data_IF_071875458771
#
_entry.id   IF_071875458771
#
_cell.length_a   1.000
_cell.length_b   1.000
_cell.length_c   1.000
_cell.angle_alpha   90.00
_cell.angle_beta   90.00
_cell.angle_gamma   90.00
#
_symmetry.space_group_name_H-M   'P 1'
#
loop_
_entity.id
_entity.type
_entity.pdbx_description
1 polymer ?
#
# COMPACT_ATOMS: atom_id res chain seq x y z
N UNK A 1 15.99 11.30 -10.55
CA UNK A 1 14.97 11.79 -9.58
C UNK A 1 13.84 10.87 -10.26
N UNK A 2 13.66 9.78 -9.81
CA UNK A 2 12.34 9.01 -10.08
C UNK A 2 11.16 9.92 -9.83
N UNK A 3 10.25 10.18 -10.22
CA UNK A 3 9.14 10.93 -9.69
C UNK A 3 7.85 9.84 -10.46
N UNK A 4 6.45 10.14 -9.00
CA UNK A 4 5.84 8.91 -9.41
C UNK A 4 4.98 10.27 -10.45
N UNK A 5 4.23 9.61 -10.74
CA UNK A 5 3.07 10.66 -11.58
C UNK A 5 1.61 10.76 -11.49
N UNK A 6 0.61 10.96 -11.81
CA UNK A 6 -0.98 10.97 -12.06
C UNK A 6 -1.18 9.43 -12.61
N UNK A 7 -0.55 9.03 -13.53
CA UNK A 7 -0.96 7.93 -14.20
C UNK A 7 -0.89 6.56 -13.15
N UNK A 8 0.43 6.57 -12.40
CA UNK A 8 0.80 5.55 -11.56
C UNK A 8 -0.09 5.80 -10.02
N UNK A 9 -0.64 7.27 -9.82
CA UNK A 9 -1.34 6.75 -8.65
C UNK A 9 -2.75 6.46 -8.94
N UNK A 10 -3.21 6.88 -10.53
CA UNK A 10 -4.72 6.67 -10.40
C UNK A 10 -4.53 4.70 -10.73
N UNK A 11 -3.46 4.38 -11.59
CA UNK A 11 -3.82 2.96 -11.66
C UNK A 11 -3.85 2.44 -10.03
N UNK A 12 -3.15 3.17 -9.22
CA UNK A 12 -2.92 2.51 -7.68
C UNK A 12 -4.53 2.47 -6.79
N UNK A 13 -5.23 3.37 -7.32
CA UNK A 13 -7.14 3.86 -7.03
C UNK A 13 -7.72 2.93 -7.45
N UNK A 14 -7.51 2.36 -8.67
CA UNK A 14 -8.51 1.59 -9.50
C UNK A 14 -7.94 0.30 -9.17
N UNK A 15 -6.62 0.07 -8.95
CA UNK A 15 -6.18 -1.52 -8.29
C UNK A 15 -6.39 -1.64 -7.08
N UNK A 16 -7.11 -0.88 -5.87
CA UNK A 16 -7.41 -0.93 -4.95
C UNK A 16 -8.93 -1.48 -4.88
N UNK A 17 -9.61 -1.52 -5.41
CA UNK A 17 -10.95 -1.75 -4.99
C UNK A 17 -10.57 -3.10 -5.19
N UNK A 18 -9.80 -3.98 -6.08
CA UNK A 18 -9.33 -5.56 -6.11
C UNK A 18 -8.57 -6.05 -4.68
N UNK A 19 -8.95 -5.15 -3.90
CA UNK A 19 -7.96 -5.69 -2.51
C UNK A 19 -8.62 -6.64 -1.98
N UNK A 20 -9.70 -6.43 -1.87
CA UNK A 20 -10.39 -8.08 -1.07
C UNK A 20 -10.52 -9.31 -2.03
N UNK A 21 -10.00 -9.39 -3.39
CA UNK A 21 -9.95 -9.82 -4.28
C UNK A 21 -9.35 -11.37 -4.17
N UNK A 22 -8.01 -11.23 -3.20
CA UNK A 22 -7.03 -12.34 -3.01
C UNK A 22 -7.07 -12.10 -1.36
N UNK A 23 -8.52 -12.15 -0.77
CA UNK A 23 -7.95 -11.97 0.55
C UNK A 23 -7.69 -13.75 1.37
N UNK A 24 -6.53 -13.52 2.08
CA UNK A 24 -6.20 -14.90 2.71
C UNK A 24 -6.08 -15.50 4.10
N UNK A 25 -6.50 -16.12 5.21
CA UNK A 25 -6.28 -16.01 6.34
C UNK A 25 -4.99 -16.36 6.85
N UNK A 26 -4.12 -15.98 6.37
CA UNK A 26 -2.43 -16.08 6.96
C UNK A 26 -1.72 -14.63 6.88
N UNK A 27 -2.85 -14.06 5.61
CA UNK A 27 -1.52 -12.36 5.94
C UNK A 27 -2.74 -11.60 4.75
N UNK A 28 -4.03 -11.97 5.50
CA UNK A 28 -5.34 -11.13 4.98
C UNK A 28 -5.39 -10.61 3.52
N UNK A 29 -5.40 -9.00 3.58
CA UNK A 29 -5.42 -7.94 2.37
C UNK A 29 -4.13 -7.94 1.72
N UNK A 30 -2.84 -8.55 1.93
CA UNK A 30 -1.55 -8.36 1.48
C UNK A 30 -1.22 -8.35 -0.14
N UNK A 31 -2.40 -9.32 -0.48
CA UNK A 31 -1.86 -9.79 -1.86
C UNK A 31 -2.17 -8.59 -2.75
N UNK A 32 -3.66 -8.50 -2.19
CA UNK A 32 -4.53 -7.12 -3.09
C UNK A 32 -3.69 -5.96 -2.26
N UNK A 33 -2.64 -5.41 -1.45
CA UNK A 33 -2.26 -4.40 -0.99
C UNK A 33 -1.00 -4.24 -2.45
N UNK A 34 -0.19 -5.62 -2.23
CA UNK A 34 0.47 -5.33 -3.17
C UNK A 34 0.48 -5.37 -4.66
N UNK A 35 -0.92 -5.96 -5.51
CA UNK A 35 -0.94 -5.79 -6.59
C UNK A 35 -1.15 -4.60 -6.91
N UNK A 36 -1.52 -3.54 -5.85
CA UNK A 36 -1.97 -1.78 -6.00
C UNK A 36 -1.05 -1.43 -6.15
N UNK A 37 -0.04 -1.89 -5.70
CA UNK A 37 1.53 -1.01 -5.76
C UNK A 37 2.63 -1.17 -6.73
N UNK A 38 2.15 -2.84 -7.00
CA UNK A 38 2.94 -2.70 -8.43
C UNK A 38 3.20 -2.08 -9.46
N UNK A 39 2.33 -0.99 -10.09
CA UNK A 39 2.16 0.10 -11.06
C UNK A 39 3.81 1.21 -10.70
N UNK A 40 3.56 0.77 -8.98
CA UNK A 40 4.38 1.63 -8.43
C UNK A 40 6.35 1.43 -8.66
N UNK A 41 6.27 0.82 -7.80
CA UNK A 41 7.33 -0.29 -7.37
C UNK A 41 7.59 -0.67 -8.92
N UNK A 42 7.16 -1.13 -10.12
CA UNK A 42 8.05 -1.15 -11.41
C UNK A 42 8.75 0.29 -12.21
N UNK A 43 7.61 1.53 -11.64
CA UNK A 43 8.27 3.01 -12.05
C UNK A 43 9.47 3.33 -11.32
N UNK A 44 9.66 2.93 -10.10
CA UNK A 44 10.44 3.54 -9.25
C UNK A 44 12.26 2.67 -9.24
N UNK A 45 11.97 1.46 -9.39
CA UNK A 45 12.60 -0.13 -9.09
C UNK A 45 13.00 -0.78 -10.68
N UNK A 46 14.45 -0.39 -11.00
CA UNK A 46 14.88 -0.79 -12.54
C UNK A 46 15.25 -2.12 -12.15
N UNK A 47 16.23 -2.54 -11.55
CA UNK A 47 16.51 -3.89 -10.67
C UNK A 47 15.29 -5.24 -10.52
N UNK A 48 15.62 -6.27 -10.89
CA UNK A 48 14.57 -7.27 -10.77
C UNK A 48 15.10 -7.39 -8.86
N UNK A 49 15.82 -7.46 -8.59
CA UNK A 49 16.14 -7.51 -7.02
C UNK A 49 15.29 -6.50 -6.33
N UNK A 50 15.62 -5.20 -6.45
CA UNK A 50 14.98 -4.15 -5.59
C UNK A 50 13.26 -3.70 -5.90
N UNK A 51 13.11 -4.49 -6.93
CA UNK A 51 11.57 -4.73 -7.02
C UNK A 51 10.79 -6.05 -6.37
N UNK A 52 12.02 -7.29 -6.08
CA UNK A 52 11.96 -8.10 -5.20
C UNK A 52 11.35 -7.62 -4.12
N UNK A 53 12.63 -7.12 -3.33
CA UNK A 53 12.61 -6.45 -1.92
C UNK A 53 11.29 -5.46 -1.47
N UNK A 54 11.38 -4.94 -2.96
CA UNK A 54 9.64 -4.05 -2.16
C UNK A 54 8.41 -4.51 -2.41
N UNK A 55 8.29 -5.64 -3.47
CA UNK A 55 7.29 -6.73 -3.04
C UNK A 55 7.42 -7.43 -1.71
N UNK A 56 8.17 -8.14 -1.36
CA UNK A 56 8.44 -8.52 -0.22
C UNK A 56 7.82 -7.96 1.37
N UNK A 57 8.62 -6.35 1.32
CA UNK A 57 7.57 -5.24 2.63
C UNK A 57 6.39 -5.64 2.15
N UNK A 58 5.70 -4.85 1.14
CA UNK A 58 4.11 -5.06 0.53
C UNK A 58 3.19 -6.35 0.85
N UNK A 59 4.12 -7.21 1.34
CA UNK A 59 3.37 -8.97 1.30
C UNK A 59 3.02 -8.98 2.76
N UNK A 60 3.95 -8.44 3.39
CA UNK A 60 3.44 -8.11 4.89
C UNK A 60 2.16 -8.06 5.47
N UNK A 61 1.57 -8.80 6.70
CA UNK A 61 0.49 -8.90 6.84
C UNK A 61 -0.56 -6.94 6.60
N UNK A 62 -1.50 -7.21 5.93
CA UNK A 62 -2.42 -6.12 6.23
C UNK A 62 -3.66 -5.77 6.01
N UNK A 63 -4.46 -5.54 6.71
CA UNK A 63 -5.96 -5.68 7.01
C UNK A 63 -6.43 -3.97 7.77
N UNK A 64 -7.33 -3.01 7.08
CA UNK A 64 -7.97 -2.30 7.21
C UNK A 64 -9.35 -2.41 6.52
N UNK A 65 -10.04 -1.35 6.67
CA UNK A 65 -10.97 -1.23 6.14
C UNK A 65 -11.27 -0.49 4.79
N UNK A 66 -11.29 -1.25 3.74
CA UNK A 66 -11.56 -1.19 2.10
C UNK A 66 -11.45 -0.01 1.77
N UNK A 67 -12.18 1.02 2.15
CA UNK A 67 -12.21 2.39 1.70
C UNK A 67 -11.51 3.28 2.45
N UNK A 68 -10.80 3.18 3.18
CA UNK A 68 -9.90 3.96 3.80
C UNK A 68 -8.48 3.53 3.40
N UNK A 69 -8.08 2.67 2.58
CA UNK A 69 -7.11 1.85 1.88
C UNK A 69 -6.10 2.64 0.85
N UNK A 70 -7.07 3.34 -0.02
CA UNK A 70 -6.12 4.61 -1.09
C UNK A 70 -5.36 5.04 -0.23
N UNK A 71 -6.12 6.02 0.88
CA UNK A 71 -4.95 6.65 1.31
C UNK A 71 -3.93 6.07 2.08
N UNK A 72 -3.68 4.87 2.64
CA UNK A 72 -2.56 4.32 3.09
C UNK A 72 -1.53 4.00 1.93
N UNK A 73 -2.16 3.72 1.03
CA UNK A 73 -1.65 3.02 -0.55
C UNK A 73 -0.97 4.23 -0.88
N UNK A 74 -1.13 5.62 -0.93
CA UNK A 74 -0.72 7.37 -1.42
C UNK A 74 0.38 7.67 -0.75
N UNK A 75 0.39 7.07 0.65
CA UNK A 75 1.45 7.38 1.92
C UNK A 75 2.55 6.56 1.27
N UNK A 76 2.30 5.10 1.56
CA UNK A 76 3.45 4.58 1.26
C UNK A 76 4.09 4.41 0.00
N UNK A 77 3.18 4.99 -1.46
CA UNK A 77 3.72 5.07 -2.22
C UNK A 77 4.76 6.27 -2.29
N UNK A 78 4.46 7.37 -1.54
CA UNK A 78 5.51 8.58 -1.80
C UNK A 78 6.61 7.93 -0.78
N UNK A 79 6.25 7.17 0.48
CA UNK A 79 7.73 6.84 0.77
C UNK A 79 8.56 5.56 0.07
N UNK A 80 8.35 4.98 -1.18
CA UNK A 80 8.78 4.48 -1.75
C UNK A 80 9.30 5.23 -2.98
N UNK A 81 8.83 5.93 -3.11
CA UNK A 81 9.61 6.99 -4.07
C UNK A 81 10.66 7.75 -3.24
N UNK A 82 10.55 8.56 -1.91
CA UNK A 82 11.83 8.70 -1.44
C UNK A 82 12.94 7.86 -1.28
N UNK A 83 12.64 6.53 -0.82
CA UNK A 83 13.31 5.25 -0.72
C UNK A 83 14.40 5.17 -2.08
N UNK A 84 13.39 5.71 -3.24
CA UNK A 84 14.02 5.08 -4.60
C UNK A 84 14.84 5.84 -5.03
N UNK A 85 14.98 7.30 -4.47
CA UNK A 85 15.40 8.66 -4.42
C UNK A 85 16.67 8.75 -3.54
N UNK A 86 16.79 8.15 -2.37
CA UNK A 86 17.90 8.30 -1.60
C UNK A 86 18.12 7.01 -0.76
N UNK A 87 19.54 6.61 -0.71
CA UNK A 87 20.26 5.27 -0.82
C UNK A 87 20.06 5.45 1.29
N UNK A 88 19.94 6.58 1.56
CA UNK A 88 19.85 6.29 3.31
C UNK A 88 18.56 6.41 4.10
N UNK A 89 18.02 5.96 3.06
CA UNK A 89 16.27 5.98 3.48
C UNK A 89 16.17 4.32 4.06
N UNK A 90 15.91 4.69 5.67
CA UNK A 90 15.36 3.33 6.12
C UNK A 90 13.76 2.68 5.64
N UNK A 91 13.93 1.83 4.92
CA UNK A 91 12.78 0.57 4.55
C UNK A 91 11.66 0.30 5.32
N UNK A 92 12.75 0.28 6.50
CA UNK A 92 11.89 -0.10 7.19
C UNK A 92 10.56 0.53 8.10
N UNK A 93 10.93 1.88 8.00
CA UNK A 93 10.47 3.09 8.00
C UNK A 93 8.60 2.63 7.48
N UNK A 94 8.88 2.15 5.99
CA UNK A 94 7.72 2.12 4.86
C UNK A 94 6.41 0.71 5.67
N UNK A 95 7.26 -0.28 6.63
CA UNK A 95 6.25 -1.75 6.77
C UNK A 95 5.99 -0.93 8.13
N UNK A 96 6.24 -0.28 8.92
CA UNK A 96 6.11 1.07 10.43
C UNK A 96 5.14 1.64 10.61
N UNK A 97 4.92 2.25 9.42
CA UNK A 97 3.93 3.42 8.95
C UNK A 97 2.61 2.48 8.49
N UNK A 98 2.53 1.99 7.26
CA UNK A 98 1.73 0.87 7.38
C UNK A 98 1.19 0.35 8.31
N UNK A 99 1.75 -0.44 9.22
CA UNK A 99 1.32 -1.40 10.52
C UNK A 99 0.57 -0.19 11.23
N UNK A 100 1.25 1.09 11.56
CA UNK A 100 0.73 2.46 12.27
C UNK A 100 -0.59 2.73 11.96
N UNK A 101 -0.16 2.72 11.00
CA UNK A 101 -2.32 3.47 10.01
C UNK A 101 -3.22 2.30 10.41
N UNK A 102 -2.71 1.00 10.01
CA UNK A 102 -3.71 0.17 9.96
C UNK A 102 -4.62 0.00 11.12
N UNK A 103 -4.83 0.10 12.42
CA UNK A 103 -4.94 0.15 13.72
C UNK A 103 -6.80 1.31 13.66
N UNK A 104 -5.55 2.51 13.73
CA UNK A 104 -7.02 4.02 13.67
C UNK A 104 -7.75 4.02 12.68
N UNK A 105 -7.19 3.71 11.30
CA UNK A 105 -8.03 4.11 10.31
C UNK A 105 -8.78 2.87 9.76
N UNK A 106 -8.46 1.62 10.70
CA UNK A 106 -9.84 0.70 10.66
C UNK A 106 -10.93 0.79 11.90
N UNK A 107 -10.27 1.37 12.66
CA UNK A 107 -11.43 1.85 13.78
C UNK A 107 -12.35 3.09 13.62
N UNK A 108 -11.65 4.25 12.44
CA UNK A 108 -12.95 5.12 12.02
C UNK A 108 -13.18 4.45 10.92
N UNK A 109 -12.56 3.80 9.67
CA UNK A 109 -13.00 3.18 8.55
C UNK A 109 -14.42 2.26 9.16
N UNK A 110 -14.50 1.79 9.88
CA UNK A 110 -15.23 0.73 10.43
C UNK A 110 -16.62 1.32 11.66
N UNK A 111 -16.31 2.59 11.50
CA UNK A 111 -17.02 3.47 12.67
C UNK A 111 -17.88 4.21 11.82
N UNK A 112 -17.46 4.52 10.91
CA UNK A 112 -17.93 5.48 9.21
C UNK A 112 -18.93 4.70 8.54
N UNK A 113 -18.36 3.46 7.77
CA UNK A 113 -19.04 3.00 6.80
C UNK A 113 -19.99 2.18 7.23
N UNK A 114 -19.29 0.88 7.86
CA UNK A 114 -20.01 0.02 9.03
C UNK A 114 -21.04 -0.08 10.02
N UNK A 115 -20.46 1.24 10.43
CA UNK A 115 -21.78 1.66 11.82
C UNK A 115 -22.53 2.98 11.71
N UNK A 116 -22.37 3.89 10.56
CA UNK A 116 -23.60 4.89 10.10
C UNK A 116 -24.24 4.79 8.48
N UNK A 117 -22.87 4.03 7.86
CA UNK A 117 -23.60 4.10 6.24
C UNK A 117 -24.42 2.75 6.30
N UNK A 118 -23.95 1.72 7.20
CA UNK A 118 -24.78 0.12 6.87
C UNK A 118 -25.02 0.15 5.11
N UNK A 119 -23.65 0.35 5.04
CA UNK A 119 -22.98 -0.62 3.02
C UNK A 119 -22.89 -1.38 3.36
#
# INVERSE_FOLDING_TARGET
MNKLGKKELRSVFWRSFALQGAFNYERMQNLGYCYAMLPVIKKLYSKKEDQAKALERHLEIFNTTPVIVPTILGITAAMEEQNSNNSDFDESAISAIKTALMGPLAGIGDSLFWGHLEL
#
